data_IF_864530307135
#
_entry.id   IF_864530307135
#
_cell.length_a   1.000
_cell.length_b   1.000
_cell.length_c   1.000
_cell.angle_alpha   90.00
_cell.angle_beta   90.00
_cell.angle_gamma   90.00
#
_symmetry.space_group_name_H-M   'P 1'
#
loop_
_entity.id
_entity.type
_entity.pdbx_description
1 polymer ?
#
# COMPACT_ATOMS: atom_id res chain seq x y z
N UNK A 1 -54.01 -17.78 7.65
CA UNK A 1 -53.49 -17.83 8.69
C UNK A 1 -52.02 -17.88 8.46
N UNK A 2 -50.63 -17.69 7.92
CA UNK A 2 -49.53 -17.98 7.23
C UNK A 2 -48.71 -16.92 6.91
N UNK A 3 -48.00 -16.36 7.87
CA UNK A 3 -47.33 -15.12 7.85
C UNK A 3 -45.91 -15.91 7.85
N UNK A 4 -45.37 -15.18 6.63
CA UNK A 4 -44.38 -15.12 6.22
C UNK A 4 -43.45 -14.09 5.47
N UNK A 5 -43.02 -13.30 6.59
CA UNK A 5 -42.40 -12.10 7.22
C UNK A 5 -40.65 -12.23 6.63
N UNK A 6 -40.70 -11.83 5.44
CA UNK A 6 -38.83 -11.56 4.78
C UNK A 6 -38.67 -11.05 5.78
N UNK A 7 -37.23 -11.96 6.40
CA UNK A 7 -36.09 -11.71 7.62
C UNK A 7 -35.14 -10.17 6.81
N UNK A 8 -35.57 -9.47 6.81
CA UNK A 8 -33.70 -7.89 6.60
C UNK A 8 -32.88 -8.10 7.77
N UNK A 9 -32.54 -9.14 7.15
CA UNK A 9 -30.74 -8.86 8.16
C UNK A 9 -30.09 -7.33 7.39
N UNK A 10 -30.37 -6.92 8.41
CA UNK A 10 -29.46 -5.69 8.06
C UNK A 10 -27.72 -5.52 8.45
N UNK A 11 -27.06 -6.28 8.26
CA UNK A 11 -25.82 -6.77 8.67
C UNK A 11 -25.11 -5.24 8.65
N UNK A 12 -25.47 -4.40 9.20
CA UNK A 12 -24.84 -3.14 9.13
C UNK A 12 -23.17 -3.53 9.58
N UNK A 13 -22.30 -3.46 8.26
CA UNK A 13 -21.09 -3.53 8.47
C UNK A 13 -20.29 -2.88 9.59
N UNK A 14 -19.58 -3.39 10.46
CA UNK A 14 -19.12 -2.35 11.23
C UNK A 14 -17.99 -0.70 10.70
N UNK A 15 -18.15 -0.14 11.53
CA UNK A 15 -16.91 1.12 10.97
C UNK A 15 -15.49 0.63 11.04
N UNK A 16 -15.77 0.59 9.81
CA UNK A 16 -13.77 0.56 9.29
C UNK A 16 -13.42 1.07 11.05
N UNK A 17 -12.33 0.03 11.48
CA UNK A 17 -10.96 -0.21 12.33
C UNK A 17 -9.62 0.62 12.08
N UNK A 18 -9.69 1.27 12.22
CA UNK A 18 -7.89 1.89 11.39
C UNK A 18 -6.76 1.08 11.50
N UNK A 19 -6.18 1.71 10.40
CA UNK A 19 -5.03 0.09 9.90
C UNK A 19 -4.03 1.16 10.40
N UNK A 20 -3.90 2.20 11.46
CA UNK A 20 -2.81 2.68 11.78
C UNK A 20 -2.67 2.24 13.69
N UNK A 21 -1.94 1.08 13.44
CA UNK A 21 -1.98 0.34 15.11
C UNK A 21 -1.52 1.19 16.17
N UNK A 22 -2.27 0.59 17.88
CA UNK A 22 -1.78 1.06 18.45
C UNK A 22 -0.81 1.65 19.30
N UNK A 23 0.26 1.99 18.79
CA UNK A 23 1.87 2.00 19.45
C UNK A 23 2.60 3.18 18.01
N UNK A 24 1.84 3.49 16.97
CA UNK A 24 2.56 4.42 16.43
C UNK A 24 2.31 5.91 17.19
N UNK A 25 4.08 6.22 17.21
CA UNK A 25 3.85 7.37 17.65
C UNK A 25 3.01 8.45 17.65
N UNK A 26 2.02 8.51 16.65
CA UNK A 26 1.50 9.11 16.01
C UNK A 26 -0.37 8.99 16.94
N UNK A 27 -0.61 8.37 17.30
CA UNK A 27 -1.40 8.12 18.46
C UNK A 27 -1.61 8.97 19.42
N UNK A 28 0.30 9.07 20.26
CA UNK A 28 -0.24 10.20 20.95
C UNK A 28 -0.40 11.81 20.87
N UNK A 29 -0.68 11.84 19.46
CA UNK A 29 -0.35 13.40 19.09
C UNK A 29 -1.56 13.44 19.03
N UNK A 30 -2.76 12.93 19.49
CA UNK A 30 -3.88 13.32 19.83
C UNK A 30 -4.09 13.70 21.23
N UNK A 31 -3.61 13.38 22.55
CA UNK A 31 -3.39 13.38 23.35
C UNK A 31 -2.44 14.72 23.95
N UNK A 32 -1.97 15.06 23.10
CA UNK A 32 -1.03 16.46 22.88
C UNK A 32 -1.81 17.32 22.39
N UNK A 33 -3.13 17.21 21.23
CA UNK A 33 -3.75 18.26 20.83
C UNK A 33 -4.34 18.42 22.10
N UNK A 34 -5.42 17.12 23.13
CA UNK A 34 -6.11 17.55 23.42
C UNK A 34 -5.35 18.25 24.65
N UNK A 35 -4.27 17.92 25.44
CA UNK A 35 -3.57 18.64 26.74
C UNK A 35 -3.34 19.84 26.03
N UNK A 36 -3.15 20.56 24.93
CA UNK A 36 -2.83 22.26 24.63
C UNK A 36 -4.00 22.60 24.68
N UNK A 37 -5.32 22.70 24.83
CA UNK A 37 -6.43 22.72 24.20
C UNK A 37 -6.86 23.09 23.06
N UNK A 38 -6.16 22.00 22.06
CA UNK A 38 -6.76 21.67 20.62
C UNK A 38 -6.50 22.95 20.10
N UNK A 39 -5.49 23.60 19.22
CA UNK A 39 -5.17 24.52 18.81
C UNK A 39 -5.56 24.02 17.50
N UNK A 40 -5.18 25.03 16.42
CA UNK A 40 -5.62 24.62 15.15
C UNK A 40 -4.22 23.59 14.67
N UNK A 41 -4.63 22.50 13.51
CA UNK A 41 -3.75 21.50 13.54
C UNK A 41 -3.61 21.58 11.90
N UNK A 42 -2.75 21.44 11.76
CA UNK A 42 -2.39 21.14 10.04
C UNK A 42 -1.45 19.89 10.24
N UNK A 43 -2.15 18.72 8.92
CA UNK A 43 -1.15 17.48 8.82
C UNK A 43 -0.95 17.53 7.70
N UNK A 44 0.45 17.19 7.15
CA UNK A 44 0.72 17.59 5.87
C UNK A 44 1.40 15.64 5.44
N UNK A 45 1.11 15.47 4.28
CA UNK A 45 1.76 13.91 3.54
C UNK A 45 1.77 14.36 1.92
N UNK A 46 2.85 13.25 1.93
CA UNK A 46 3.15 13.53 0.49
C UNK A 46 2.29 12.45 -0.54
N UNK A 47 1.55 11.51 0.01
CA UNK A 47 0.75 10.34 -0.36
C UNK A 47 0.14 10.25 0.39
N UNK A 48 -1.46 10.12 0.12
CA UNK A 48 -2.70 9.51 1.19
C UNK A 48 -3.53 9.24 0.46
N UNK A 49 -3.90 8.09 0.36
CA UNK A 49 -5.06 7.53 -0.46
C UNK A 49 -6.86 8.07 0.31
N UNK A 50 -7.77 8.20 -0.08
CA UNK A 50 -8.89 7.86 0.21
C UNK A 50 -9.48 7.84 1.98
N UNK A 51 -8.58 6.56 1.81
CA UNK A 51 -9.04 5.83 3.18
C UNK A 51 -7.81 6.15 4.34
N UNK A 52 -6.33 6.16 4.03
CA UNK A 52 -5.30 6.70 4.58
C UNK A 52 -5.77 8.40 5.49
N UNK A 53 -6.13 9.47 4.64
CA UNK A 53 -7.11 10.54 4.79
C UNK A 53 -7.57 10.65 5.62
N UNK A 54 -9.13 9.47 5.65
CA UNK A 54 -9.88 9.39 6.51
C UNK A 54 -9.19 9.09 8.24
N UNK A 55 -8.22 7.88 7.99
CA UNK A 55 -7.50 7.47 9.52
C UNK A 55 -6.81 8.43 10.19
N UNK A 56 -6.12 9.47 8.95
CA UNK A 56 -5.40 10.51 9.85
C UNK A 56 -6.00 11.34 10.35
N UNK A 57 -7.60 12.08 9.97
CA UNK A 57 -8.29 12.70 10.81
C UNK A 57 -8.81 12.38 11.72
N UNK A 58 -9.37 10.62 11.93
CA UNK A 58 -9.60 10.19 12.64
C UNK A 58 -8.71 10.25 13.94
N UNK A 59 -7.72 9.72 13.92
CA UNK A 59 -6.29 9.55 14.50
C UNK A 59 -6.06 11.08 15.38
N UNK A 60 -5.85 11.39 14.39
CA UNK A 60 -5.55 13.02 14.96
C UNK A 60 -6.74 13.76 15.68
N UNK A 61 -8.05 12.96 15.73
CA UNK A 61 -9.36 13.43 16.39
C UNK A 61 -9.58 14.71 15.12
N UNK A 62 -9.11 15.19 14.18
CA UNK A 62 -9.53 16.65 13.39
C UNK A 62 -11.30 17.35 13.29
N UNK A 63 -11.40 18.18 13.76
CA UNK A 63 -12.91 18.66 13.67
C UNK A 63 -12.99 18.99 12.52
N UNK A 64 -13.88 18.32 11.69
CA UNK A 64 -14.50 18.94 10.18
C UNK A 64 -13.22 19.89 9.56
N UNK A 65 -12.11 19.31 9.32
CA UNK A 65 -10.93 19.65 8.78
C UNK A 65 -11.20 20.31 7.23
N UNK A 66 -10.62 21.15 6.86
CA UNK A 66 -10.35 21.50 5.23
C UNK A 66 -9.80 20.66 4.58
N UNK A 67 -9.86 19.78 3.44
CA UNK A 67 -8.91 18.87 3.17
C UNK A 67 -8.31 19.64 1.58
N UNK A 68 -7.16 19.09 1.36
CA UNK A 68 -6.96 19.87 0.14
C UNK A 68 -6.14 18.65 -0.27
N UNK A 69 -6.32 17.81 -1.37
CA UNK A 69 -5.97 16.84 -1.87
C UNK A 69 -5.77 16.99 -3.81
N UNK A 70 -4.75 17.14 -3.86
CA UNK A 70 -4.50 17.65 -5.12
C UNK A 70 -2.67 17.86 -5.61
N UNK A 71 -2.74 17.92 -6.94
CA UNK A 71 -1.38 17.78 -7.37
C UNK A 71 -0.22 16.91 -7.22
N UNK A 72 -0.98 15.98 -7.47
CA UNK A 72 -0.55 14.61 -7.70
C UNK A 72 0.57 14.07 -8.53
N UNK A 73 -0.47 15.04 -9.77
CA UNK A 73 0.38 14.48 -11.43
C UNK A 73 1.81 14.95 -10.99
N UNK A 74 2.27 14.16 -12.36
CA UNK A 74 3.70 13.92 -12.25
C UNK A 74 3.96 13.98 -13.86
N UNK A 75 3.76 14.70 -14.96
CA UNK A 75 3.34 14.25 -16.25
C UNK A 75 4.66 14.02 -17.07
N UNK A 76 6.24 14.43 -16.37
CA UNK A 76 6.95 14.17 -16.86
C UNK A 76 7.63 12.73 -16.74
N UNK A 77 6.90 12.07 -15.96
CA UNK A 77 7.51 10.33 -15.52
C UNK A 77 6.26 9.89 -16.68
N UNK A 78 6.83 9.13 -17.52
CA UNK A 78 6.22 7.79 -18.46
C UNK A 78 5.85 7.02 -17.61
N UNK A 79 4.64 6.30 -17.69
CA UNK A 79 3.78 4.81 -17.44
C UNK A 79 4.15 3.61 -17.77
N UNK A 80 5.01 2.54 -17.62
CA UNK A 80 4.78 1.29 -18.32
C UNK A 80 4.69 0.11 -17.39
N UNK A 81 3.78 -0.37 -17.61
CA UNK A 81 4.00 -2.45 -17.33
C UNK A 81 3.62 -3.41 -17.99
N UNK A 82 4.40 -3.77 -17.89
CA UNK A 82 5.27 -5.71 -18.89
C UNK A 82 4.42 -6.57 -18.20
N UNK A 83 3.49 -7.31 -18.36
CA UNK A 83 3.16 -8.91 -17.78
C UNK A 83 4.09 -9.61 -18.50
N UNK A 84 4.26 -10.37 -17.09
CA UNK A 84 5.01 -11.59 -18.19
C UNK A 84 4.16 -13.09 -17.36
N UNK A 85 4.67 -14.32 -17.66
CA UNK A 85 4.75 -15.47 -17.33
C UNK A 85 5.21 -16.37 -16.93
N UNK A 86 6.78 -16.03 -17.08
CA UNK A 86 7.72 -17.14 -16.76
C UNK A 86 8.63 -15.88 -16.00
N UNK A 87 9.31 -16.69 -15.01
CA UNK A 87 10.14 -15.86 -14.29
C UNK A 87 11.61 -15.80 -14.57
N UNK A 88 12.00 -16.31 -15.32
CA UNK A 88 13.35 -16.22 -16.21
C UNK A 88 13.15 -15.04 -16.96
N UNK A 89 12.35 -15.76 -18.14
CA UNK A 89 12.02 -14.21 -19.04
C UNK A 89 11.69 -12.95 -18.47
N UNK A 90 10.87 -12.93 -17.33
CA UNK A 90 10.45 -11.75 -16.54
C UNK A 90 12.02 -11.60 -15.86
N UNK A 91 13.48 -11.87 -15.39
CA UNK A 91 14.44 -11.46 -14.79
C UNK A 91 15.45 -10.87 -15.84
N UNK A 92 15.23 -11.58 -17.08
CA UNK A 92 16.06 -11.05 -18.44
C UNK A 92 15.23 -9.99 -18.93
N UNK A 93 13.85 -9.62 -19.09
CA UNK A 93 13.42 -8.42 -19.56
C UNK A 93 13.87 -7.16 -18.14
N UNK A 94 14.08 -7.27 -17.34
CA UNK A 94 14.18 -6.13 -16.71
C UNK A 94 15.76 -5.91 -16.38
N UNK A 95 16.84 -7.10 -16.59
CA UNK A 95 17.68 -6.39 -17.10
C UNK A 95 18.44 -5.83 -18.26
N UNK A 96 17.66 -6.23 -19.00
CA UNK A 96 17.32 -5.75 -20.43
C UNK A 96 17.05 -4.33 -20.53
N UNK A 97 15.77 -3.92 -19.87
CA UNK A 97 15.13 -2.71 -19.70
C UNK A 97 16.14 -1.75 -19.13
N UNK A 98 16.72 -2.26 -17.77
CA UNK A 98 17.67 -1.79 -16.88
C UNK A 98 19.06 -1.04 -17.58
N UNK A 99 19.31 -2.15 -18.65
CA UNK A 99 20.62 -1.78 -19.14
C UNK A 99 20.56 -0.69 -20.19
N UNK A 100 19.35 -1.02 -21.20
CA UNK A 100 19.11 -0.09 -22.13
C UNK A 100 18.88 1.89 -21.82
N UNK A 101 18.35 2.15 -20.82
CA UNK A 101 17.39 3.05 -20.03
C UNK A 101 18.96 4.24 -19.51
N UNK A 102 18.98 5.30 -19.65
CA UNK A 102 19.65 6.51 -19.26
C UNK A 102 19.87 6.43 -17.99
N UNK A 103 21.22 6.35 -17.46
CA UNK A 103 21.00 6.20 -16.18
C UNK A 103 20.96 8.09 -15.38
N UNK A 104 21.23 8.33 -14.39
CA UNK A 104 20.62 7.49 -13.17
C UNK A 104 19.66 6.52 -13.13
N UNK A 105 19.39 5.14 -12.54
CA UNK A 105 18.13 4.39 -11.92
C UNK A 105 17.84 4.08 -11.07
N UNK A 106 16.69 3.64 -10.63
CA UNK A 106 16.20 2.74 -9.28
C UNK A 106 15.85 1.33 -9.69
N UNK A 107 15.96 0.59 -9.19
CA UNK A 107 15.85 -1.05 -9.02
C UNK A 107 15.21 -1.65 -8.40
N UNK A 108 14.11 -1.11 -8.01
CA UNK A 108 13.38 -1.83 -6.92
C UNK A 108 12.50 -3.78 -6.97
N UNK A 109 13.36 -4.31 -6.07
CA UNK A 109 13.43 -5.96 -5.62
C UNK A 109 12.60 -6.51 -4.66
N UNK A 110 11.72 -7.10 -4.46
CA UNK A 110 11.28 -7.76 -3.32
C UNK A 110 12.03 -8.87 -1.83
N UNK A 111 13.38 -9.10 -2.64
CA UNK A 111 14.08 -8.98 -1.50
C UNK A 111 15.64 -9.17 -1.49
N UNK A 112 16.35 -9.40 -0.57
CA UNK A 112 17.57 -8.98 -0.57
C UNK A 112 18.21 -9.82 -1.59
N UNK A 113 18.36 -10.93 -1.85
CA UNK A 113 18.80 -11.94 -2.85
C UNK A 113 18.32 -11.33 -4.03
N UNK A 114 17.44 -11.23 -4.71
CA UNK A 114 17.16 -10.27 -5.69
C UNK A 114 18.02 -8.75 -6.05
N UNK A 115 17.97 -7.98 -5.43
CA UNK A 115 19.56 -6.91 -4.86
C UNK A 115 20.43 -7.41 -5.42
N UNK A 116 21.28 -8.60 -4.58
CA UNK A 116 22.34 -8.96 -4.64
C UNK A 116 22.29 -9.41 -6.18
N UNK A 117 21.36 -10.28 -6.32
CA UNK A 117 21.52 -10.90 -8.14
C UNK A 117 21.36 -10.09 -9.16
N UNK A 118 20.42 -9.22 -9.13
CA UNK A 118 20.25 -7.53 -9.87
C UNK A 118 21.32 -7.20 -9.86
N UNK A 119 22.04 -6.69 -8.77
CA UNK A 119 22.96 -5.81 -8.96
C UNK A 119 24.43 -6.70 -9.26
N UNK A 120 24.59 -7.99 -9.38
CA UNK A 120 25.70 -8.75 -10.13
C UNK A 120 25.66 -8.86 -11.77
N UNK A 121 24.21 -9.04 -11.83
CA UNK A 121 23.91 -9.19 -13.12
C UNK A 121 23.94 -8.16 -14.44
N UNK A 122 23.60 -7.19 -13.21
CA UNK A 122 24.06 -5.56 -14.25
C UNK A 122 25.30 -5.17 -14.36
N UNK A 123 26.01 -5.60 -13.30
CA UNK A 123 27.70 -5.54 -13.62
C UNK A 123 28.30 -6.26 -14.78
N UNK A 124 27.51 -7.51 -14.58
CA UNK A 124 28.18 -8.31 -15.65
C UNK A 124 27.95 -7.89 -17.06
N UNK A 125 26.95 -6.83 -17.26
CA UNK A 125 26.00 -6.41 -18.98
C UNK A 125 27.68 -5.12 -18.65
N UNK A 126 28.03 -4.05 -17.95
CA UNK A 126 29.16 -3.31 -17.55
C UNK A 126 27.98 -2.29 -16.89
N UNK A 127 26.79 -1.80 -16.62
CA UNK A 127 26.48 -1.12 -15.84
C UNK A 127 27.06 -0.72 -14.75
N UNK A 128 27.03 0.16 -14.21
CA UNK A 128 28.06 0.62 -13.22
C UNK A 128 26.51 0.31 -11.54
N UNK A 129 26.27 -0.81 -11.42
CA UNK A 129 25.41 -0.95 -9.92
C UNK A 129 25.70 -1.25 -8.83
N UNK A 130 24.89 -0.89 -8.00
CA UNK A 130 25.18 -1.21 -6.15
C UNK A 130 23.97 -2.13 -5.97
N UNK A 131 23.91 -2.78 -5.01
CA UNK A 131 22.84 -3.17 -4.21
C UNK A 131 22.80 -2.59 -2.45
N UNK A 132 21.30 -2.30 -2.63
CA UNK A 132 20.81 -1.75 -0.88
C UNK A 132 19.63 -2.15 -0.41
N UNK A 133 19.96 -3.13 0.74
CA UNK A 133 19.10 -3.29 1.68
C UNK A 133 19.05 -3.15 3.01
N UNK A 134 17.92 -3.50 3.83
CA UNK A 134 18.48 -3.45 5.30
C UNK A 134 19.12 -4.57 6.20
N UNK A 135 19.85 -5.64 5.13
CA UNK A 135 20.86 -6.19 5.88
C UNK A 135 22.29 -5.80 5.70
N UNK A 136 22.76 -4.62 5.03
CA UNK A 136 23.93 -4.36 4.80
C UNK A 136 24.11 -3.34 6.72
N UNK A 137 25.46 -3.03 6.54
CA UNK A 137 25.84 -1.78 7.51
C UNK A 137 25.51 -0.79 7.61
N UNK A 138 25.40 -0.06 8.00
CA UNK A 138 24.96 1.49 8.37
C UNK A 138 25.78 2.01 7.37
N UNK A 139 27.52 2.11 7.46
CA UNK A 139 28.58 2.26 6.76
C UNK A 139 28.27 2.23 5.41
N UNK A 140 28.03 0.90 5.11
CA UNK A 140 28.07 0.13 3.51
C UNK A 140 26.39 1.00 2.95
N UNK A 141 25.44 1.32 3.45
CA UNK A 141 24.26 1.94 3.35
C UNK A 141 24.84 3.49 2.74
N UNK A 142 25.34 4.15 3.99
CA UNK A 142 25.97 5.71 3.56
C UNK A 142 26.20 5.62 2.63
N UNK A 143 27.52 4.75 2.07
CA UNK A 143 28.30 4.63 1.09
C UNK A 143 27.78 4.63 -0.13
N UNK A 144 26.94 3.72 -0.19
CA UNK A 144 26.05 3.57 -1.56
C UNK A 144 25.74 4.82 -1.88
N UNK A 145 24.82 5.27 -1.10
CA UNK A 145 24.01 6.87 -0.61
C UNK A 145 24.64 7.91 -1.09
N UNK A 146 25.97 7.92 -0.66
CA UNK A 146 26.71 8.63 -1.52
C UNK A 146 27.32 8.46 -2.44
N UNK A 147 27.61 7.62 -3.14
CA UNK A 147 27.97 7.27 -4.51
C UNK A 147 27.15 7.80 -5.35
N UNK A 148 25.75 6.43 -5.27
CA UNK A 148 24.67 7.24 -5.93
C UNK A 148 24.33 8.79 -6.38
N UNK A 149 24.19 9.30 -5.24
CA UNK A 149 23.97 11.06 -5.40
C UNK A 149 25.04 12.00 -6.09
N UNK A 150 26.06 11.21 -5.49
CA UNK A 150 27.54 11.85 -6.52
C UNK A 150 27.99 11.55 -7.96
N UNK A 151 26.95 10.29 -8.81
CA UNK A 151 26.91 9.97 -10.17
C UNK A 151 28.18 8.82 -9.82
N UNK A 152 28.42 8.79 -9.12
CA UNK A 152 29.55 7.50 -8.99
C UNK A 152 28.77 5.88 -9.37
N UNK A 153 27.69 5.41 -8.96
CA UNK A 153 26.71 4.43 -9.42
C UNK A 153 25.41 5.11 -10.52
N UNK A 154 25.99 4.07 -11.83
CA UNK A 154 24.42 4.54 -12.11
C UNK A 154 23.18 4.21 -11.61
N UNK A 155 23.26 2.53 -11.34
CA UNK A 155 22.19 1.52 -10.79
C UNK A 155 22.01 1.58 -9.61
N UNK A 156 20.81 1.80 -8.71
CA UNK A 156 21.07 1.22 -7.37
C UNK A 156 19.93 0.29 -7.32
N UNK A 157 20.23 -1.01 -7.05
CA UNK A 157 19.05 -2.09 -6.78
C UNK A 157 18.70 -2.34 -5.58
N UNK A 158 17.41 -2.41 -5.31
CA UNK A 158 16.93 -2.12 -3.71
C UNK A 158 16.12 -2.71 -3.47
N UNK A 159 15.86 -2.99 -2.28
CA UNK A 159 14.26 -3.39 -0.88
C UNK A 159 13.54 -1.82 -1.32
N UNK A 160 12.28 -2.13 -0.77
CA UNK A 160 11.27 -1.06 0.14
C UNK A 160 12.85 -0.04 0.97
N UNK A 161 13.45 -0.27 1.65
CA UNK A 161 14.38 0.04 2.91
C UNK A 161 14.88 1.54 1.34
N UNK A 162 15.09 1.42 0.36
CA UNK A 162 16.04 2.92 0.24
C UNK A 162 14.62 3.70 -0.13
N UNK A 163 14.67 4.61 0.70
CA UNK A 163 13.44 5.68 0.21
C UNK A 163 13.17 6.72 1.27
N UNK A 164 13.81 6.58 2.12
CA UNK A 164 13.39 7.83 3.34
C UNK A 164 14.41 9.05 3.34
N UNK A 165 15.07 8.77 2.28
CA UNK A 165 15.88 10.29 2.42
C UNK A 165 17.15 10.64 1.19
N UNK A 166 16.33 9.91 0.23
CA UNK A 166 17.32 10.11 -1.19
C UNK A 166 16.65 11.35 -1.90
N UNK A 167 17.51 12.62 -2.24
CA UNK A 167 17.08 13.69 -2.63
C UNK A 167 17.74 13.88 -3.79
N UNK A 168 17.86 12.91 -5.04
CA UNK A 168 18.52 12.95 -6.35
C UNK A 168 17.50 13.76 -7.39
N UNK A 169 17.31 15.12 -7.68
CA UNK A 169 16.78 15.28 -8.59
C UNK A 169 16.48 14.97 -9.89
N UNK A 170 17.74 14.43 -10.76
CA UNK A 170 17.63 13.54 -12.18
C UNK A 170 17.63 12.33 -12.01
N UNK A 171 17.27 11.62 -11.17
CA UNK A 171 16.55 10.10 -11.09
C UNK A 171 16.50 10.11 -13.07
N UNK A 172 16.40 9.39 -13.50
CA UNK A 172 15.73 9.13 -15.01
C UNK A 172 14.76 7.87 -15.32
N UNK A 173 15.29 7.12 -14.32
CA UNK A 173 13.85 5.82 -14.16
C UNK A 173 13.67 5.31 -12.88
N UNK A 174 12.56 4.55 -12.78
CA UNK A 174 12.41 3.81 -11.42
C UNK A 174 12.00 2.54 -12.33
N UNK A 175 12.23 1.25 -12.17
CA UNK A 175 12.36 0.53 -12.56
C UNK A 175 11.85 -1.14 -11.38
N UNK A 176 10.53 -1.85 -11.43
CA UNK A 176 10.48 -2.21 -10.35
C UNK A 176 10.48 -3.98 -11.14
N UNK A 177 11.06 -4.83 -10.73
CA UNK A 177 11.20 -6.18 -10.25
C UNK A 177 10.65 -6.92 -9.92
N UNK A 178 9.71 -6.34 -9.27
CA UNK A 178 8.65 -7.20 -8.23
C UNK A 178 7.37 -5.69 -7.68
N UNK A 179 6.12 -6.22 -8.01
CA UNK A 179 4.77 -5.58 -8.24
C UNK A 179 5.14 -5.24 -5.98
N UNK A 180 5.10 -4.08 -6.24
CA UNK A 180 4.86 -3.30 -4.53
C UNK A 180 3.40 -3.94 -3.83
N UNK A 181 3.88 -3.37 -2.33
CA UNK A 181 3.30 -4.14 -1.62
C UNK A 181 1.50 -3.20 -1.55
N UNK A 182 1.67 -1.82 -2.00
CA UNK A 182 0.51 -1.05 -2.53
C UNK A 182 0.91 -0.52 -3.54
N UNK A 183 -0.57 0.60 -3.83
CA UNK A 183 -0.33 1.43 -4.71
C UNK A 183 0.24 2.94 -4.08
N UNK A 184 -0.15 2.81 -2.69
CA UNK A 184 0.83 4.20 -2.46
C UNK A 184 2.70 4.11 -2.49
N UNK A 185 3.02 2.50 -1.92
CA UNK A 185 4.53 2.57 -2.13
C UNK A 185 5.16 2.45 -3.53
N UNK A 186 4.14 2.62 -4.35
CA UNK A 186 4.74 2.25 -5.77
C UNK A 186 4.63 3.93 -6.49
N UNK A 187 3.46 4.76 -5.78
CA UNK A 187 3.26 5.95 -6.11
C UNK A 187 4.87 6.59 -5.32
N UNK A 188 5.16 6.26 -4.23
CA UNK A 188 5.97 6.85 -3.34
C UNK A 188 7.94 6.65 -4.21
N UNK A 189 7.93 5.60 -4.93
CA UNK A 189 8.59 5.02 -5.41
C UNK A 189 9.35 5.91 -6.82
N UNK A 190 7.88 5.89 -7.12
CA UNK A 190 8.06 6.19 -8.91
C UNK A 190 8.71 8.05 -9.12
N UNK A 191 7.85 8.70 -7.75
CA UNK A 191 7.94 10.29 -7.61
C UNK A 191 9.16 10.38 -7.61
N UNK A 192 10.41 9.60 -7.23
CA UNK A 192 12.05 9.59 -7.47
C UNK A 192 12.35 10.05 -8.62
N UNK A 193 11.82 9.62 -9.25
CA UNK A 193 12.64 9.89 -10.73
C UNK A 193 11.57 11.31 -11.54
N UNK A 194 12.51 11.84 -11.95
CA UNK A 194 12.35 13.18 -12.77
C UNK A 194 12.39 14.35 -11.58
N UNK A 195 12.71 14.56 -10.76
CA UNK A 195 12.69 15.63 -9.60
C UNK A 195 12.77 17.10 -10.24
N UNK A 196 13.71 17.47 -11.37
CA UNK A 196 14.13 18.21 -12.44
C UNK A 196 12.79 18.38 -13.23
N UNK A 197 11.51 18.15 -13.21
CA UNK A 197 10.87 18.12 -13.91
C UNK A 197 11.15 17.36 -15.61
N UNK A 198 12.32 16.90 -15.69
CA UNK A 198 12.58 16.95 -16.80
C UNK A 198 12.29 15.32 -17.46
N UNK A 199 12.35 15.06 -18.64
CA UNK A 199 11.63 13.48 -19.10
C UNK A 199 12.14 12.13 -18.11
N UNK A 200 11.15 11.37 -17.68
CA UNK A 200 11.52 10.07 -16.56
C UNK A 200 10.60 8.78 -16.90
N UNK A 201 11.03 7.86 -16.72
CA UNK A 201 10.32 6.56 -16.97
C UNK A 201 9.82 5.72 -15.55
N UNK A 202 8.84 5.28 -15.64
CA UNK A 202 8.55 4.08 -14.54
C UNK A 202 8.11 3.29 -14.81
N UNK A 203 8.57 1.56 -14.67
CA UNK A 203 8.56 0.34 -15.48
C UNK A 203 8.52 -0.59 -14.38
N UNK A 204 7.00 -1.61 -14.54
CA UNK A 204 6.84 -2.12 -13.59
C UNK A 204 6.66 -3.39 -14.45
N UNK A 205 7.76 -4.75 -13.81
CA UNK A 205 7.39 -6.07 -14.11
C UNK A 205 6.67 -6.97 -13.32
N UNK A 206 5.54 -7.38 -13.79
CA UNK A 206 4.59 -8.05 -13.69
C UNK A 206 4.15 -9.51 -13.62
N UNK A 207 4.36 -10.67 -12.78
CA UNK A 207 3.70 -11.47 -13.14
C UNK A 207 2.84 -11.80 -12.11
N UNK A 208 1.30 -12.22 -13.09
CA UNK A 208 0.09 -12.70 -11.34
C UNK A 208 0.64 -13.45 -10.69
N UNK A 209 1.43 -14.22 -10.73
CA UNK A 209 1.86 -15.26 -9.58
C UNK A 209 3.37 -14.44 -8.41
N UNK A 210 3.45 -13.32 -8.85
CA UNK A 210 3.91 -12.63 -7.88
C UNK A 210 3.19 -11.79 -6.92
N UNK A 211 1.78 -12.33 -7.27
CA UNK A 211 1.16 -11.33 -6.08
C UNK A 211 0.81 -12.25 -5.01
N UNK A 212 0.93 -13.36 -5.32
CA UNK A 212 0.79 -14.77 -4.22
C UNK A 212 1.65 -15.06 -3.38
N UNK A 213 2.89 -14.06 -3.25
CA UNK A 213 4.14 -14.35 -2.88
C UNK A 213 3.75 -12.61 -1.84
N UNK A 214 3.32 -12.03 -1.88
CA UNK A 214 2.69 -10.46 -1.11
C UNK A 214 1.70 -11.09 -0.28
N UNK A 215 0.74 -11.53 -0.86
CA UNK A 215 -0.13 -12.19 0.07
C UNK A 215 0.18 -13.30 0.94
N UNK A 216 1.19 -14.25 0.73
CA UNK A 216 2.36 -14.72 1.58
C UNK A 216 2.57 -14.05 2.85
N UNK A 217 3.30 -12.74 3.07
CA UNK A 217 4.02 -12.42 3.61
C UNK A 217 2.82 -11.49 4.54
N UNK A 218 1.64 -11.36 3.44
CA UNK A 218 0.65 -10.50 4.49
C UNK A 218 -0.42 -11.58 5.32
N UNK A 219 -0.49 -13.07 5.02
CA UNK A 219 -0.88 -14.05 5.97
C UNK A 219 -0.20 -14.38 6.85
N UNK A 220 -0.04 -13.66 8.15
CA UNK A 220 -0.07 -14.18 9.37
C UNK A 220 -0.84 -14.57 9.94
N UNK A 221 -1.67 -15.79 9.71
CA UNK A 221 -2.92 -16.27 10.42
C UNK A 221 -2.56 -15.77 12.15
N UNK A 222 -3.27 -15.83 12.48
CA UNK A 222 -2.69 -15.71 14.19
C UNK A 222 -3.19 -16.68 14.67
N UNK A 223 -2.19 -17.45 15.18
CA UNK A 223 -2.07 -18.43 16.00
C UNK A 223 -2.90 -18.68 17.08
N UNK A 224 -4.29 -18.59 17.34
CA UNK A 224 -4.98 -18.41 18.66
C UNK A 224 -3.93 -19.16 19.58
N UNK A 225 -3.94 -20.64 19.97
CA UNK A 225 -3.07 -21.25 20.55
C UNK A 225 -1.94 -20.58 21.23
N UNK A 226 -1.16 -20.19 20.00
CA UNK A 226 0.48 -19.81 20.09
C UNK A 226 -0.13 -18.10 21.35
N UNK A 227 -0.98 -17.67 20.39
CA UNK A 227 -1.53 -15.90 21.28
C UNK A 227 -1.55 -16.71 22.56
N UNK A 228 -2.45 -17.50 23.17
CA UNK A 228 -2.63 -17.45 24.54
C UNK A 228 -1.52 -18.34 25.32
N UNK A 229 -0.65 -19.16 24.78
CA UNK A 229 0.72 -19.76 25.24
C UNK A 229 1.72 -18.00 26.01
N UNK A 230 1.64 -17.58 24.58
CA UNK A 230 2.48 -16.34 25.23
C UNK A 230 2.48 -15.47 26.10
N UNK A 231 0.37 -15.58 26.15
CA UNK A 231 -0.10 -14.54 27.10
C UNK A 231 -0.07 -15.12 28.09
N UNK A 232 -0.07 -16.68 28.60
CA UNK A 232 -0.43 -16.95 29.84
C UNK A 232 1.07 -17.14 30.36
N UNK A 233 2.12 -16.94 29.43
CA UNK A 233 3.06 -16.94 29.53
C UNK A 233 3.84 -15.50 30.40
N UNK A 234 3.27 -14.51 29.71
CA UNK A 234 3.77 -13.22 30.39
C UNK A 234 2.54 -12.70 32.06
N UNK A 235 1.70 -13.38 31.96
CA UNK A 235 0.32 -13.40 33.06
C UNK A 235 1.11 -14.09 34.61
N UNK A 236 0.86 -13.37 35.34
CA UNK A 236 1.17 -13.42 36.88
C UNK A 236 3.19 -13.64 37.17
N UNK A 237 3.84 -13.77 36.11
CA UNK A 237 4.88 -13.66 36.02
C UNK A 237 6.19 -12.52 36.19
N UNK A 238 5.21 -11.20 36.28
CA UNK A 238 6.34 -9.99 36.41
C UNK A 238 7.03 -9.80 34.64
N UNK A 239 7.94 -9.08 34.21
CA UNK A 239 7.79 -8.47 33.39
C UNK A 239 9.05 -9.71 32.60
N UNK A 240 8.97 -10.11 31.57
CA UNK A 240 9.48 -11.20 30.83
C UNK A 240 10.22 -10.73 29.43
N UNK A 241 11.46 -11.29 29.34
CA UNK A 241 12.41 -10.96 28.00
C UNK A 241 11.81 -11.30 26.46
N UNK A 242 12.09 -11.45 25.36
CA UNK A 242 11.70 -12.47 24.65
C UNK A 242 12.50 -13.56 24.69
N UNK A 243 13.96 -13.45 24.78
CA UNK A 243 14.79 -14.74 24.72
C UNK A 243 13.89 -16.07 25.98
N UNK A 244 13.46 -15.64 26.70
CA UNK A 244 13.16 -16.43 28.45
C UNK A 244 11.88 -16.45 27.74
N UNK A 245 10.89 -15.80 26.87
CA UNK A 245 9.37 -16.60 26.38
C UNK A 245 10.29 -17.37 25.33
N UNK A 246 11.13 -17.56 24.59
CA UNK A 246 11.45 -18.27 23.96
C UNK A 246 11.75 -19.48 24.23
N UNK A 247 12.61 -19.49 25.35
CA UNK A 247 13.28 -20.89 26.03
C UNK A 247 11.98 -21.55 26.46
N UNK A 248 10.92 -20.83 26.97
CA UNK A 248 9.96 -21.14 27.70
C UNK A 248 8.96 -22.06 26.59
N UNK A 249 8.66 -21.88 25.83
CA UNK A 249 7.57 -22.33 24.78
C UNK A 249 7.79 -22.98 23.99
N UNK A 250 9.22 -23.42 23.85
CA UNK A 250 9.90 -25.05 23.04
C UNK A 250 9.56 -24.56 21.54
N UNK A 251 8.94 -23.32 21.28
CA UNK A 251 8.08 -22.73 19.56
C UNK A 251 9.06 -21.91 18.84
N UNK A 252 9.09 -22.06 17.62
CA UNK A 252 10.26 -21.24 16.85
C UNK A 252 10.15 -19.79 17.24
N UNK A 253 11.62 -19.77 16.87
CA UNK A 253 11.69 -18.02 18.03
C UNK A 253 11.23 -17.03 17.04
N UNK A 254 10.38 -17.21 15.63
CA UNK A 254 10.34 -16.43 14.78
C UNK A 254 9.05 -16.18 15.11
N UNK A 255 7.86 -17.56 15.49
CA UNK A 255 6.64 -17.34 15.73
C UNK A 255 6.23 -16.67 17.12
N UNK A 256 7.16 -17.09 17.98
CA UNK A 256 7.10 -16.40 19.47
C UNK A 256 7.24 -14.84 19.14
N UNK A 257 7.68 -14.82 18.35
CA UNK A 257 8.31 -12.87 18.29
C UNK A 257 7.02 -12.37 17.49
N UNK A 258 6.47 -13.21 16.49
CA UNK A 258 5.44 -12.32 16.11
C UNK A 258 3.90 -12.29 16.78
N UNK A 259 3.61 -13.38 17.22
CA UNK A 259 2.64 -13.70 18.60
C UNK A 259 3.08 -12.37 19.45
N UNK A 260 3.64 -12.16 20.17
CA UNK A 260 4.38 -10.98 21.23
C UNK A 260 4.22 -9.66 20.69
N UNK A 261 4.32 -9.53 19.66
CA UNK A 261 4.81 -8.12 18.65
C UNK A 261 2.95 -8.02 18.24
N UNK A 262 2.08 -8.98 18.17
CA UNK A 262 0.49 -9.08 17.72
C UNK A 262 0.00 -8.53 18.83
N UNK A 263 0.18 -9.56 20.26
CA UNK A 263 -0.92 -9.54 21.57
C UNK A 263 -0.28 -7.51 21.62
N UNK A 264 1.24 -7.21 21.51
CA UNK A 264 1.51 -5.72 22.29
C UNK A 264 0.54 -4.39 21.20
N UNK A 265 0.65 -5.05 19.92
CA UNK A 265 -0.09 -4.29 19.31
C UNK A 265 -1.76 -4.02 18.59
N UNK A 266 -2.21 -5.38 19.93
CA UNK A 266 -3.67 -5.28 20.34
C UNK A 266 -3.60 -4.71 21.62
N UNK A 267 -2.91 -3.85 22.09
CA UNK A 267 -2.87 -3.13 22.99
C UNK A 267 -3.20 -4.78 24.89
N UNK A 268 -2.69 -5.54 24.33
CA UNK A 268 -2.99 -6.70 25.79
C UNK A 268 -1.59 -7.12 25.98
N UNK A 269 -0.37 -6.41 25.50
CA UNK A 269 0.78 -6.47 26.11
C UNK A 269 1.60 -5.09 26.12
N UNK A 270 2.75 -5.04 27.46
CA UNK A 270 3.13 -3.54 26.86
C UNK A 270 4.99 -4.20 26.34
N UNK A 271 6.06 -3.18 26.28
CA UNK A 271 7.01 -3.56 26.14
C UNK A 271 7.63 -2.24 27.03
N UNK A 272 9.24 -2.79 28.21
CA UNK A 272 9.51 -2.00 28.80
C UNK A 272 11.28 -2.44 28.74
N UNK A 273 11.78 -1.85 29.87
CA UNK A 273 13.40 -2.13 30.50
C UNK A 273 13.75 -3.40 30.19
N UNK A 274 12.77 -3.59 31.26
CA UNK A 274 12.66 -5.41 31.50
C UNK A 274 11.98 -6.70 31.28
N UNK A 275 11.24 -5.82 29.96
CA UNK A 275 10.61 -6.99 28.91
C UNK A 275 8.86 -6.59 28.68
N UNK A 276 8.49 -7.39 28.79
CA UNK A 276 7.00 -7.63 28.11
C UNK A 276 6.16 -8.22 29.25
N UNK A 277 4.94 -7.29 29.65
CA UNK A 277 3.94 -7.43 30.68
C UNK A 277 2.63 -7.36 29.99
N UNK A 278 1.39 -8.37 30.99
CA UNK A 278 0.57 -7.84 30.35
C UNK A 278 -0.26 -6.45 30.87
N UNK A 279 -1.70 -6.38 30.44
CA UNK A 279 -1.84 -5.21 30.68
C UNK A 279 -3.10 -5.20 31.67
N UNK A 280 -3.39 -6.35 31.80
CA UNK A 280 -4.40 -6.83 32.54
C UNK A 280 -5.88 -7.20 31.98
N UNK A 281 -5.85 -7.65 30.83
CA UNK A 281 -6.42 -8.05 30.11
C UNK A 281 -6.86 -9.84 30.30
N UNK A 282 -7.76 -10.05 30.07
CA UNK A 282 -8.68 -11.72 30.90
C UNK A 282 -7.52 -12.37 29.23
N UNK A 283 -6.98 -13.71 29.58
CA UNK A 283 -6.17 -14.30 28.45
C UNK A 283 -7.47 -14.63 27.03
N UNK A 284 -8.40 -14.99 27.74
CA UNK A 284 -9.69 -14.94 25.72
C UNK A 284 -9.89 -13.87 25.49
N UNK A 285 -10.06 -12.18 26.21
CA UNK A 285 -9.90 -11.22 25.36
C UNK A 285 -9.08 -10.66 24.68
N UNK A 286 -7.42 -10.71 25.34
CA UNK A 286 -5.96 -10.57 24.88
C UNK A 286 -6.17 -11.29 23.48
N UNK A 287 -6.32 -12.62 23.34
CA UNK A 287 -6.74 -13.23 21.87
C UNK A 287 -7.56 -13.04 21.15
N UNK A 288 -9.17 -12.81 21.49
CA UNK A 288 -10.12 -12.07 20.20
C UNK A 288 -9.31 -10.92 20.00
N UNK A 289 -9.23 -9.62 20.73
CA UNK A 289 -7.84 -8.73 20.26
C UNK A 289 -7.02 -8.63 19.33
N UNK A 290 -6.44 -10.04 19.38
CA UNK A 290 -5.10 -9.98 18.39
C UNK A 290 -5.71 -10.83 17.20
N UNK A 291 -6.47 -11.56 17.33
CA UNK A 291 -6.94 -12.44 16.43
C UNK A 291 -7.81 -11.83 15.24
N UNK A 292 -8.46 -10.70 15.94
CA UNK A 292 -9.44 -9.62 15.24
C UNK A 292 -8.69 -8.69 14.64
N UNK A 293 -7.60 -8.21 15.29
CA UNK A 293 -6.74 -7.30 15.00
C UNK A 293 -5.79 -7.50 13.41
N UNK A 294 -5.33 -8.96 13.78
CA UNK A 294 -4.79 -9.19 12.50
C UNK A 294 -5.74 -9.97 11.48
N UNK A 295 -7.04 -10.00 11.81
CA UNK A 295 -7.85 -10.70 10.40
C UNK A 295 -8.08 -8.96 9.45
N UNK A 296 -8.39 -7.89 10.50
CA UNK A 296 -8.00 -6.38 10.14
C UNK A 296 -7.62 -6.02 8.69
N UNK A 297 -5.96 -6.37 9.72
CA UNK A 297 -4.68 -6.25 8.68
C UNK A 297 -4.55 -6.90 7.22
N UNK A 298 -4.80 -8.18 7.53
CA UNK A 298 -4.95 -9.53 6.25
C UNK A 298 -6.13 -8.41 5.83
N UNK A 299 -7.42 -8.37 5.73
CA UNK A 299 -8.21 -7.80 4.89
C UNK A 299 -7.51 -6.58 4.32
N UNK A 300 -6.32 -5.58 5.16
CA UNK A 300 -5.89 -4.47 4.17
C UNK A 300 -5.17 -5.02 3.42
N UNK A 301 -3.88 -5.47 3.73
CA UNK A 301 -3.18 -6.00 3.28
C UNK A 301 -3.85 -6.86 1.95
N UNK A 302 -4.31 -7.48 1.87
CA UNK A 302 -5.06 -8.07 0.11
C UNK A 302 -5.82 -7.02 -0.38
N UNK A 303 -6.74 -6.27 0.46
CA UNK A 303 -7.07 -4.58 -0.59
C UNK A 303 -5.88 -4.26 -1.06
N UNK A 304 -4.49 -3.57 -0.64
CA UNK A 304 -3.92 -3.55 -1.13
C UNK A 304 -2.84 -3.83 -2.22
N UNK A 305 -2.95 -5.46 -1.93
CA UNK A 305 -2.50 -6.11 -3.24
C UNK A 305 -3.83 -6.02 -4.25
N UNK A 306 -4.61 -6.09 -4.19
CA UNK A 306 -5.70 -6.76 -5.39
C UNK A 306 -6.02 -4.99 -5.86
N UNK A 307 -5.64 -4.05 -5.58
CA UNK A 307 -5.34 -2.74 -5.37
C UNK A 307 -4.07 -2.27 -6.88
N UNK A 308 -3.20 -3.02 -6.41
CA UNK A 308 -1.74 -3.03 -7.46
C UNK A 308 -1.77 -3.65 -8.62
N UNK A 309 -2.70 -4.72 -7.99
CA UNK A 309 -2.84 -5.94 -9.45
C UNK A 309 -3.94 -5.08 -10.05
N UNK A 310 -4.98 -4.38 -9.71
CA UNK A 310 -5.76 -3.44 -11.03
C UNK A 310 -5.16 -2.66 -11.59
N UNK A 311 -4.13 -1.83 -11.12
CA UNK A 311 -3.38 -1.21 -11.61
C UNK A 311 -2.41 -1.78 -12.63
N UNK A 312 -1.66 -2.72 -12.54
CA UNK A 312 -0.74 -3.52 -13.35
C UNK A 312 -2.08 -3.78 -14.41
N UNK A 313 -3.35 -4.86 -14.22
CA UNK A 313 -3.90 -5.21 -15.32
C UNK A 313 -4.74 -4.23 -15.99
N UNK A 314 -4.87 -2.88 -15.08
CA UNK A 314 -6.07 -2.35 -15.86
C UNK A 314 -5.63 -1.55 -17.09
N UNK A 315 -7.44 -1.49 -18.18
CA UNK A 315 -7.14 -1.23 -19.59
C UNK A 315 -7.02 -0.14 -19.94
N UNK A 316 -7.48 0.92 -19.07
CA UNK A 316 -7.38 2.64 -18.96
C UNK A 316 -6.38 3.02 -18.80
N UNK A 317 -6.20 4.49 -19.15
CA UNK A 317 -4.95 5.50 -18.38
C UNK A 317 -4.12 4.91 -17.22
N UNK A 318 -3.03 4.40 -16.72
CA UNK A 318 -2.32 4.27 -15.94
C UNK A 318 -2.45 5.58 -14.79
N UNK A 319 -2.11 6.62 -15.59
CA UNK A 319 -2.19 8.47 -14.46
C UNK A 319 -3.75 8.38 -14.31
N UNK A 320 -4.44 8.52 -14.87
CA UNK A 320 -5.52 8.32 -14.63
C UNK A 320 -6.44 7.50 -13.20
N UNK A 321 -6.04 6.25 -13.31
CA UNK A 321 -6.18 5.89 -12.62
C UNK A 321 -5.14 5.88 -11.19
N UNK A 322 -4.04 6.59 -11.33
CA UNK A 322 -3.33 6.86 -9.96
C UNK A 322 -3.89 8.35 -9.32
N UNK A 323 -4.09 8.73 -9.93
CA UNK A 323 -4.76 9.88 -9.50
C UNK A 323 -6.04 9.84 -8.94
N UNK A 324 -6.98 8.85 -9.11
CA UNK A 324 -8.20 8.98 -8.81
C UNK A 324 -8.04 8.23 -7.49
N UNK A 325 -7.09 6.98 -7.36
CA UNK A 325 -6.84 6.50 -6.40
C UNK A 325 -6.24 7.70 -5.13
N UNK A 326 -6.12 8.52 -5.29
CA UNK A 326 -5.34 10.06 -4.53
C UNK A 326 -6.78 11.13 -3.98
N UNK A 327 -7.43 10.66 -5.24
CA UNK A 327 -8.67 11.70 -5.58
C UNK A 327 -8.34 12.51 -6.08
N UNK A 328 -7.80 12.63 -6.77
CA UNK A 328 -7.69 13.27 -7.84
C UNK A 328 -8.35 13.36 -8.95
N UNK A 329 -8.32 13.87 -10.42
CA UNK A 329 -8.63 13.77 -11.63
C UNK A 329 -8.13 14.09 -12.83
N UNK A 330 -7.74 13.58 -13.51
CA UNK A 330 -7.31 13.96 -14.88
C UNK A 330 -8.20 13.49 -15.70
N UNK A 331 -9.19 14.82 -16.62
CA UNK A 331 -9.82 14.93 -17.29
C UNK A 331 -9.93 14.14 -18.76
N UNK A 332 -8.72 14.03 -19.47
CA UNK A 332 -8.45 13.27 -20.85
C UNK A 332 -7.21 12.31 -20.29
N UNK A 333 -7.22 11.30 -21.34
CA UNK A 333 -5.59 9.96 -21.24
C UNK A 333 -4.57 11.21 -21.24
N UNK A 334 -3.83 10.64 -20.41
CA UNK A 334 -2.82 11.60 -20.40
C UNK A 334 -1.58 11.36 -21.56
N UNK A 335 -2.09 10.78 -22.57
CA UNK A 335 -0.87 10.59 -23.66
C UNK A 335 0.32 10.12 -23.35
N UNK A 336 1.13 9.89 -22.05
CA UNK A 336 2.54 9.80 -21.16
C UNK A 336 2.37 8.06 -20.74
N UNK A 337 1.34 7.03 -21.02
CA UNK A 337 1.40 5.74 -20.49
C UNK A 337 1.29 5.07 -21.35
N UNK A 338 2.13 3.37 -21.51
CA UNK A 338 1.94 2.28 -22.48
C UNK A 338 -0.01 2.42 -22.53
N UNK A 339 -0.67 2.39 -22.08
CA UNK A 339 -2.05 2.33 -22.72
C UNK A 339 -2.47 3.21 -22.95
N UNK A 340 -1.84 4.46 -23.36
CA UNK A 340 -2.32 5.61 -23.87
C UNK A 340 -1.67 5.77 -25.19
N UNK A 341 -0.39 5.01 -25.21
CA UNK A 341 0.20 4.90 -26.74
C UNK A 341 -0.16 3.78 -27.66
N UNK A 342 -0.96 3.02 -26.67
CA UNK A 342 -1.72 1.49 -27.56
C UNK A 342 -2.67 2.09 -28.49
N UNK A 343 -2.51 2.38 -29.82
CA UNK A 343 -3.28 2.92 -30.57
C UNK A 343 -4.15 1.49 -31.03
N UNK A 344 -4.25 0.17 -30.86
CA UNK A 344 -4.95 -0.79 -30.99
C UNK A 344 -6.26 -0.80 -30.08
N UNK A 345 -6.36 0.23 -29.12
CA UNK A 345 -7.43 0.03 -28.26
C UNK A 345 -8.68 0.87 -28.64
N UNK A 346 -9.88 0.19 -29.07
CA UNK A 346 -10.93 1.39 -28.72
C UNK A 346 -10.61 2.00 -27.59
N UNK A 347 -11.22 3.34 -28.00
CA UNK A 347 -11.51 4.38 -26.81
C UNK A 347 -12.92 4.74 -26.24
N UNK A 348 -13.09 4.27 -25.35
CA UNK A 348 -14.71 4.68 -25.40
C UNK A 348 -15.17 5.64 -25.42
N UNK A 349 -15.99 5.96 -26.29
CA UNK A 349 -16.11 7.01 -27.21
C UNK A 349 -17.62 7.07 -27.02
N UNK A 350 -18.21 7.06 -25.45
CA UNK A 350 -19.54 7.07 -24.56
C UNK A 350 -19.59 8.26 -24.03
N UNK A 351 -20.47 8.95 -24.02
CA UNK A 351 -20.77 9.84 -22.84
C UNK A 351 -20.69 9.04 -21.57
N UNK A 352 -19.89 9.31 -20.54
CA UNK A 352 -20.07 8.54 -19.42
C UNK A 352 -21.24 8.90 -18.78
N UNK A 353 -22.38 7.64 -18.46
CA UNK A 353 -23.52 7.42 -17.51
C UNK A 353 -23.13 8.77 -16.27
N UNK A 354 -22.28 8.35 -15.81
CA UNK A 354 -22.02 9.34 -14.55
C UNK A 354 -20.56 10.05 -14.67
N UNK A 355 -20.30 11.04 -14.84
CA UNK A 355 -18.64 11.47 -14.60
C UNK A 355 -18.03 11.60 -13.67
N UNK A 356 -16.85 10.89 -14.50
CA UNK A 356 -15.42 10.40 -13.68
C UNK A 356 -15.23 11.85 -12.71
N UNK A 357 -14.41 11.00 -11.73
CA UNK A 357 -14.36 11.73 -10.50
C UNK A 357 -15.53 12.28 -9.61
N UNK A 358 -16.95 11.20 -9.58
CA UNK A 358 -18.02 11.45 -8.93
C UNK A 358 -17.74 10.17 -7.87
N UNK A 359 -17.92 10.79 -6.29
CA UNK A 359 -17.88 10.37 -5.61
C UNK A 359 -19.03 9.13 -5.29
N UNK A 360 -19.04 8.02 -4.94
CA UNK A 360 -20.18 6.68 -5.13
C UNK A 360 -19.72 6.20 -3.77
N UNK A 361 -20.74 5.33 -3.18
CA UNK A 361 -21.27 4.87 -2.63
C UNK A 361 -21.86 3.01 -3.08
N UNK A 362 -21.42 2.35 -3.12
CA UNK A 362 -21.81 1.13 -3.15
C UNK A 362 -22.61 0.04 -1.95
N UNK A 363 -23.38 -0.47 -2.84
CA UNK A 363 -23.77 -1.29 -1.42
C UNK A 363 -23.28 -2.24 -0.79
N UNK A 364 -22.56 -3.04 -1.51
CA UNK A 364 -21.77 -4.07 -1.04
C UNK A 364 -20.25 -3.69 -0.24
N UNK A 365 -19.87 -2.72 -1.70
CA UNK A 365 -18.22 -2.34 -1.73
C UNK A 365 -17.81 -1.03 -0.96
N UNK A 366 -18.83 -0.44 -0.44
CA UNK A 366 -18.73 0.85 0.10
C UNK A 366 -18.54 1.95 -0.75
N UNK A 367 -17.81 2.98 0.30
CA UNK A 367 -17.23 4.65 -0.32
C UNK A 367 -16.46 4.14 -1.41
N UNK A 368 -16.58 5.10 -3.26
CA UNK A 368 -15.60 4.90 -4.35
C UNK A 368 -16.27 6.26 -4.72
N UNK A 369 -15.39 6.11 -5.95
CA UNK A 369 -14.90 6.91 -7.40
C UNK A 369 -15.16 6.77 -8.63
N UNK A 370 -15.82 7.04 -9.47
CA UNK A 370 -16.13 6.76 -10.47
C UNK A 370 -14.74 7.34 -11.45
N UNK A 371 -14.24 6.43 -12.46
CA UNK A 371 -12.87 6.20 -12.83
C UNK A 371 -13.10 6.50 -14.33
N UNK A 372 -13.91 6.01 -14.83
CA UNK A 372 -14.37 6.51 -16.50
C UNK A 372 -15.75 5.20 -16.84
N UNK A 373 -16.33 5.64 -17.87
CA UNK A 373 -17.21 4.92 -17.98
C UNK A 373 -17.85 5.46 -19.68
N UNK A 374 -18.84 4.92 -20.22
CA UNK A 374 -20.10 5.00 -21.31
C UNK A 374 -21.41 5.11 -21.10
N UNK A 375 -22.26 4.66 -21.63
CA UNK A 375 -23.47 4.08 -21.29
C UNK A 375 -23.43 3.06 -20.80
N UNK A 376 -23.12 2.43 -21.23
CA UNK A 376 -23.53 0.81 -21.20
C UNK A 376 -22.76 0.38 -19.49
N UNK A 377 -21.35 0.93 -19.23
CA UNK A 377 -20.41 0.36 -18.39
C UNK A 377 -19.47 1.34 -17.52
N UNK A 378 -19.91 1.16 -16.28
CA UNK A 378 -18.96 2.53 -15.51
C UNK A 378 -17.98 1.40 -14.66
N UNK A 379 -16.87 2.67 -14.58
CA UNK A 379 -15.51 1.84 -14.04
C UNK A 379 -15.54 2.60 -12.78
N UNK A 380 -15.62 1.90 -11.96
CA UNK A 380 -15.32 2.51 -10.33
C UNK A 380 -14.24 2.13 -9.41
N UNK A 381 -13.82 2.94 -8.40
CA UNK A 381 -12.58 2.63 -7.77
C UNK A 381 -13.18 2.35 -6.36
N UNK A 382 -13.08 1.31 -5.78
CA UNK A 382 -14.01 1.28 -4.19
C UNK A 382 -12.73 0.97 -3.25
N UNK A 383 -12.74 1.97 -1.91
CA UNK A 383 -11.92 2.27 -1.16
C UNK A 383 -11.33 1.02 -0.43
N UNK A 384 -12.38 0.12 -0.65
CA UNK A 384 -12.08 -1.19 0.38
C UNK A 384 -11.64 -3.05 -0.67
N UNK A 385 -12.78 -2.45 -1.88
CA UNK A 385 -12.58 -3.74 -2.98
C UNK A 385 -11.80 -3.57 -4.26
N UNK A 386 -11.45 -1.54 -4.61
CA UNK A 386 -10.61 -1.67 -5.63
C UNK A 386 -11.50 -1.90 -6.83
N UNK A 387 -10.95 -1.94 -8.11
CA UNK A 387 -11.39 -1.71 -9.40
C UNK A 387 -12.48 -2.58 -9.51
N UNK A 388 -13.33 -1.79 -10.23
CA UNK A 388 -14.74 -2.90 -10.58
C UNK A 388 -15.56 -1.79 -11.53
N UNK A 389 -15.86 -3.13 -13.14
CA UNK A 389 -16.79 -2.44 -13.98
C UNK A 389 -17.82 -3.16 -13.51
N UNK A 390 -19.01 -2.22 -13.79
CA UNK A 390 -20.39 -1.92 -13.17
C UNK A 390 -21.51 -2.06 -14.59
N UNK A 391 -22.28 -2.99 -15.10
CA UNK A 391 -23.34 -2.26 -15.82
C UNK A 391 -24.21 -1.25 -15.29
N UNK A 392 -24.30 -0.17 -16.41
CA UNK A 392 -25.14 0.99 -15.76
C UNK A 392 -26.55 0.29 -15.68
N UNK A 393 -26.90 -0.48 -16.57
CA UNK A 393 -28.46 -0.70 -16.62
C UNK A 393 -28.18 -1.53 -15.27
N UNK A 394 -27.60 -2.79 -14.84
CA UNK A 394 -27.89 -3.35 -13.61
C UNK A 394 -27.78 -2.52 -12.29
N UNK A 395 -26.80 -1.31 -12.45
CA UNK A 395 -27.50 -0.41 -11.60
C UNK A 395 -28.45 0.24 -11.51
N UNK A 396 -28.84 0.94 -12.40
CA UNK A 396 -30.14 1.71 -12.34
C UNK A 396 -31.62 0.76 -12.27
N UNK A 397 -31.52 -0.76 -12.04
CA UNK A 397 -32.16 -1.83 -11.68
C UNK A 397 -32.30 -1.95 -10.50
N UNK A 398 -31.48 -2.15 -9.68
CA UNK A 398 -30.60 -2.62 -8.38
C UNK A 398 -30.05 -1.43 -7.21
N UNK A 399 -30.60 0.19 -7.82
CA UNK A 399 -30.17 0.83 -6.98
C UNK A 399 -29.06 0.47 -5.99
N UNK A 400 -28.04 -0.13 -6.29
CA UNK A 400 -26.80 -0.60 -5.83
C UNK A 400 -25.67 0.46 -5.36
N UNK A 401 -25.38 1.26 -6.11
CA UNK A 401 -24.79 2.68 -6.72
C UNK A 401 -25.54 3.61 -6.18
N UNK A 402 -25.13 4.20 -5.55
CA UNK A 402 -25.72 5.68 -4.84
C UNK A 402 -24.83 6.51 -5.05
N UNK A 403 -24.80 8.25 -5.84
CA UNK A 403 -23.87 9.21 -6.03
C UNK A 403 -23.96 9.78 -4.21
N UNK A 404 -22.92 10.05 -3.89
CA UNK A 404 -22.92 10.77 -2.93
C UNK A 404 -22.80 11.99 -3.20
N UNK A 405 -23.46 13.12 -2.72
CA UNK A 405 -23.56 14.30 -3.20
C UNK A 405 -22.36 14.83 -2.17
N UNK A 406 -21.50 14.90 -2.64
CA UNK A 406 -20.17 15.60 -2.34
C UNK A 406 -20.75 17.16 -1.42
N UNK A 407 -20.45 17.34 -0.69
CA UNK A 407 -20.89 18.74 0.64
C UNK A 407 -19.79 19.29 0.00
N UNK A 408 -20.39 20.68 -1.34
CA UNK A 408 -19.61 21.30 -1.63
C UNK A 408 -19.93 22.18 0.03
N UNK A 409 -18.35 22.49 0.48
CA UNK A 409 -18.47 23.51 1.79
C UNK A 409 -16.72 22.97 2.20
#
# INVERSE_FOLDING_TARGET
MGLHSPITTSHTQPAPTPLLTAKSPYLRVRDAIDRLGRPPVAALTATASGVVRREVIDILGLRKPVVIASGFDRPNIALEVFSHTDDAQKRQAVLDAVAEMAPPGLLYCATRKDVEFYAEELRRRGVSAAGYHAGLRERERAEVQRRFHDDEVDVVAATSAFGMGIDKPNVRFVVHASIPESVDTYYQQIGRAGRDDEPASAVLHYRAEDLSLGTFFATHNADAELLARVYSALDGGGPKRLKDLRAALGSGGRSVTSAVNLLERAGAVTSGRAGFSTTGLGPDEAVRKAVEMSEISERVDRTRVEMMRSYAETPDCRRQFLLAYFGDHLPRPCGNCDRCRDDSRPTSSGTPAIAPGTPVEHREWGPGVILDGDEDRLTALFDFYGYRVLSVDAINETSVLEISSAEQT
#
